data_IF_264136386887
#
_entry.id   IF_264136386887
#
_cell.length_a   1.000
_cell.length_b   1.000
_cell.length_c   1.000
_cell.angle_alpha   90.00
_cell.angle_beta   90.00
_cell.angle_gamma   90.00
#
_symmetry.space_group_name_H-M   'P 1'
#
loop_
_entity.id
_entity.type
_entity.pdbx_description
1 polymer ?
#
# COMPACT_ATOMS: atom_id res chain seq x y z
N UNK A 1 24.59 21.64 10.41
CA UNK A 1 24.27 23.07 9.45
C UNK A 1 23.50 23.49 10.90
N UNK A 2 23.83 24.94 11.18
CA UNK A 2 22.83 25.74 11.68
C UNK A 2 21.50 26.22 10.97
N UNK A 3 20.50 26.20 11.58
CA UNK A 3 19.56 26.77 10.16
C UNK A 3 18.14 27.34 11.75
N UNK A 4 17.55 28.53 11.24
CA UNK A 4 15.97 29.37 12.00
C UNK A 4 14.79 28.62 10.28
N UNK A 5 13.91 28.21 10.97
CA UNK A 5 13.41 27.71 10.19
C UNK A 5 11.81 28.43 10.64
N UNK A 6 10.78 28.59 10.01
CA UNK A 6 9.27 28.89 10.61
C UNK A 6 9.03 28.09 10.50
N UNK A 7 7.87 27.56 11.75
CA UNK A 7 7.01 26.63 11.85
C UNK A 7 5.41 26.48 11.86
N UNK A 8 4.59 26.68 11.56
CA UNK A 8 2.57 26.71 11.76
C UNK A 8 2.76 26.06 12.92
N UNK A 9 1.73 26.62 13.55
CA UNK A 9 1.41 26.44 14.89
C UNK A 9 1.36 25.02 15.37
N UNK A 10 1.00 24.13 14.13
CA UNK A 10 -0.03 22.81 14.33
C UNK A 10 1.39 22.08 13.92
N UNK A 11 2.41 22.36 13.29
CA UNK A 11 3.54 21.44 13.47
C UNK A 11 4.07 21.58 14.49
N UNK A 12 5.11 23.01 15.08
CA UNK A 12 5.12 23.56 16.71
C UNK A 12 4.52 22.55 17.60
N UNK A 13 3.34 22.33 17.67
CA UNK A 13 2.35 21.62 18.70
C UNK A 13 3.20 20.05 18.37
N UNK A 14 2.64 19.33 17.87
CA UNK A 14 3.02 18.41 17.25
C UNK A 14 4.76 18.31 17.56
N UNK A 15 5.34 18.62 17.30
CA UNK A 15 6.78 18.45 17.95
C UNK A 15 7.31 18.47 19.11
N UNK A 16 6.00 19.36 19.85
CA UNK A 16 5.95 19.49 21.39
C UNK A 16 5.64 18.43 22.09
N UNK A 17 4.48 17.80 21.68
CA UNK A 17 4.18 16.21 22.12
C UNK A 17 4.75 15.23 22.07
N UNK A 18 5.25 15.09 20.73
CA UNK A 18 6.21 14.39 20.50
C UNK A 18 7.75 14.03 21.32
N UNK A 19 8.49 15.44 21.76
CA UNK A 19 9.48 15.39 22.61
C UNK A 19 9.03 15.30 23.59
N UNK A 20 7.62 15.48 23.99
CA UNK A 20 7.08 14.84 25.80
C UNK A 20 6.61 13.73 25.65
N UNK A 21 6.90 13.21 24.87
CA UNK A 21 6.53 11.38 24.84
C UNK A 21 7.54 10.63 24.95
N UNK A 22 8.57 11.25 24.17
CA UNK A 22 10.13 10.47 23.56
C UNK A 22 10.67 10.93 25.08
N UNK A 23 10.99 12.22 25.51
CA UNK A 23 12.21 12.83 26.26
C UNK A 23 13.32 13.55 25.54
N UNK A 24 13.11 13.41 23.82
CA UNK A 24 13.72 13.58 22.68
C UNK A 24 13.82 15.58 23.04
N UNK A 25 15.60 15.76 22.44
CA UNK A 25 15.78 17.57 22.54
C UNK A 25 14.77 18.09 21.15
N UNK A 26 14.48 18.75 20.83
CA UNK A 26 13.74 19.51 19.52
C UNK A 26 14.44 18.98 18.19
N UNK A 27 15.87 19.35 18.56
CA UNK A 27 16.69 19.03 17.62
C UNK A 27 16.86 17.44 16.97
N UNK A 28 16.75 16.51 17.65
CA UNK A 28 16.93 15.18 17.79
C UNK A 28 15.25 14.97 16.80
N UNK A 29 14.43 15.13 16.94
CA UNK A 29 12.99 15.59 16.82
C UNK A 29 12.96 15.85 15.36
N UNK A 30 13.14 17.03 15.24
CA UNK A 30 12.91 17.95 14.23
C UNK A 30 13.82 17.05 12.85
N UNK A 31 15.19 16.80 13.18
CA UNK A 31 15.98 15.70 12.25
C UNK A 31 15.55 14.32 11.99
N UNK A 32 14.57 13.65 12.90
CA UNK A 32 14.20 12.38 12.48
C UNK A 32 12.92 12.49 11.51
N UNK A 33 11.83 13.15 12.20
CA UNK A 33 10.99 13.84 11.20
C UNK A 33 10.94 14.03 9.08
N UNK A 34 12.30 15.01 9.59
CA UNK A 34 12.98 15.66 8.43
C UNK A 34 13.00 14.24 7.34
N UNK A 35 14.05 13.38 8.35
CA UNK A 35 14.97 12.23 7.09
C UNK A 35 13.63 11.29 6.84
N UNK A 36 12.61 11.05 7.85
CA UNK A 36 11.34 10.35 7.78
C UNK A 36 10.98 10.80 6.20
N UNK A 37 10.86 11.86 6.64
CA UNK A 37 9.58 12.47 5.39
C UNK A 37 10.21 12.41 4.10
N UNK A 38 11.74 12.76 4.21
CA UNK A 38 12.56 12.40 3.01
C UNK A 38 12.49 11.37 2.17
N UNK A 39 12.60 10.50 3.30
CA UNK A 39 13.02 8.87 3.15
C UNK A 39 11.06 8.15 2.67
N UNK A 40 10.49 8.87 3.01
CA UNK A 40 8.68 8.34 3.22
C UNK A 40 8.52 8.05 1.43
N UNK A 41 8.14 6.70 0.73
CA UNK A 41 8.00 6.97 -0.80
C UNK A 41 6.89 8.05 -1.03
N UNK A 42 7.30 8.23 -2.39
CA UNK A 42 6.01 9.50 -2.88
C UNK A 42 4.53 8.40 -2.96
N UNK A 43 3.97 9.39 -3.01
CA UNK A 43 2.21 8.90 -3.85
C UNK A 43 2.52 8.46 -4.79
N UNK A 44 3.65 8.85 -5.74
CA UNK A 44 4.29 7.99 -7.22
C UNK A 44 4.36 6.51 -7.06
N UNK A 45 5.28 6.40 -6.08
CA UNK A 45 5.80 5.23 -5.83
C UNK A 45 5.24 4.32 -5.12
N UNK A 46 4.05 4.39 -4.27
CA UNK A 46 2.62 3.88 -4.00
C UNK A 46 2.05 3.56 -5.05
N UNK A 47 1.91 4.73 -6.20
CA UNK A 47 0.93 4.11 -6.76
C UNK A 47 1.29 3.52 -7.98
N UNK A 48 2.00 2.75 -7.96
CA UNK A 48 2.76 1.06 -8.67
C UNK A 48 1.24 0.54 -9.26
N UNK A 49 0.78 0.96 -11.02
CA UNK A 49 -0.43 0.12 -10.78
C UNK A 49 -0.60 -1.43 -10.69
N UNK A 50 -1.20 -1.95 -10.37
CA UNK A 50 -1.68 -3.54 -10.29
C UNK A 50 -1.34 -3.65 -11.22
N UNK A 51 -0.24 -5.26 -11.45
CA UNK A 51 -0.28 -5.71 -12.62
C UNK A 51 0.27 -7.39 -12.64
N UNK A 52 -1.14 -7.98 -13.13
CA UNK A 52 -1.23 -9.44 -13.33
C UNK A 52 -0.44 -9.53 -14.33
N UNK A 53 0.47 -10.30 -13.64
CA UNK A 53 1.67 -11.51 -13.90
C UNK A 53 0.72 -12.90 -14.64
N UNK A 54 -0.06 -13.03 -15.49
CA UNK A 54 -0.66 -13.92 -15.85
C UNK A 54 0.37 -14.89 -16.39
N UNK A 55 0.03 -16.27 -15.97
CA UNK A 55 0.40 -17.52 -16.25
C UNK A 55 -0.57 -18.34 -17.71
N UNK A 56 -0.37 -18.66 -18.91
CA UNK A 56 -1.01 -19.52 -19.69
C UNK A 56 -1.07 -20.61 -19.22
N UNK A 57 -2.49 -21.30 -17.93
CA UNK A 57 -2.43 -22.42 -17.62
C UNK A 57 -2.93 -23.54 -18.47
N UNK A 58 -3.90 -22.80 -19.87
CA UNK A 58 -4.64 -24.06 -20.53
C UNK A 58 -5.96 -24.16 -19.79
N UNK A 59 -6.61 -24.74 -20.84
CA UNK A 59 -8.25 -25.23 -20.19
C UNK A 59 -8.12 -26.54 -19.40
N UNK A 60 -8.92 -26.88 -18.20
CA UNK A 60 -8.68 -28.37 -17.81
C UNK A 60 -9.35 -29.43 -19.07
N UNK A 61 -8.96 -30.59 -19.37
CA UNK A 61 -9.68 -31.61 -20.34
C UNK A 61 -11.01 -31.53 -19.64
N UNK A 62 -11.57 -31.53 -20.85
CA UNK A 62 -13.46 -31.46 -20.87
C UNK A 62 -13.80 -30.46 -20.57
N UNK A 63 -12.91 -28.99 -20.59
CA UNK A 63 -13.78 -27.76 -20.23
C UNK A 63 -13.43 -27.30 -22.03
N UNK A 64 -14.99 -27.27 -22.60
CA UNK A 64 -14.84 -26.38 -23.43
C UNK A 64 -15.93 -24.97 -23.43
N UNK A 65 -15.32 -23.71 -24.01
CA UNK A 65 -15.74 -22.76 -23.10
C UNK A 65 -16.94 -21.86 -24.32
N UNK A 66 -16.71 -22.55 -25.96
CA UNK A 66 -18.00 -22.82 -26.11
C UNK A 66 -19.13 -23.58 -26.28
N UNK A 67 -19.05 -24.45 -25.71
CA UNK A 67 -20.32 -25.19 -25.01
C UNK A 67 -20.90 -24.69 -23.89
N UNK A 68 -21.56 -23.35 -23.41
CA UNK A 68 -21.66 -23.42 -22.36
C UNK A 68 -22.77 -24.38 -21.71
N UNK A 69 -23.73 -24.95 -22.07
CA UNK A 69 -24.51 -26.11 -21.09
C UNK A 69 -23.40 -27.21 -20.82
N UNK A 70 -22.31 -27.59 -21.44
CA UNK A 70 -21.67 -28.94 -20.83
C UNK A 70 -20.24 -28.26 -19.64
N UNK A 71 -20.29 -26.62 -20.04
CA UNK A 71 -19.43 -26.07 -19.18
C UNK A 71 -20.47 -25.73 -17.37
N UNK A 72 -22.10 -25.70 -17.51
CA UNK A 72 -22.42 -25.30 -16.28
C UNK A 72 -22.94 -26.83 -15.73
N UNK A 73 -23.08 -27.89 -16.77
CA UNK A 73 -23.25 -29.37 -15.78
C UNK A 73 -21.85 -29.57 -15.13
N UNK A 74 -20.68 -29.25 -15.50
CA UNK A 74 -19.83 -29.28 -15.08
C UNK A 74 -18.98 -28.84 -13.79
N UNK A 75 -19.46 -27.71 -14.11
CA UNK A 75 -19.65 -26.55 -12.83
C UNK A 75 -20.81 -27.00 -11.01
N UNK A 76 -21.81 -27.17 -11.70
CA UNK A 76 -23.52 -27.67 -10.77
C UNK A 76 -22.85 -28.86 -9.97
N UNK A 77 -22.15 -29.77 -11.29
CA UNK A 77 -21.37 -31.14 -10.68
C UNK A 77 -23.40 -32.00 -10.23
N UNK A 78 -23.04 -33.74 -10.32
CA UNK A 78 -24.03 -34.64 -9.87
C UNK A 78 -25.28 -34.49 -8.80
N UNK A 79 -24.78 -33.01 -8.04
CA UNK A 79 -25.55 -32.16 -7.27
C UNK A 79 -26.61 -31.52 -7.74
N UNK A 80 -27.11 -30.78 -8.24
CA UNK A 80 -27.84 -29.84 -9.33
C UNK A 80 -28.95 -30.56 -9.78
N UNK A 81 -29.55 -31.42 -9.65
CA UNK A 81 -30.70 -31.85 -10.44
C UNK A 81 -31.62 -32.10 -9.52
#
# INVERSE_FOLDING_TARGET
>A
MRTTLTLDDDNAAKLRDEMARTGRSLKETVNERLRRGFEAPSEEDLATPFSVKSQAMGLRPGCDLDDIGGLLDLLDGPAGR
#
